data_IF_870096029281
#
_entry.id   IF_870096029281
#
_cell.length_a   1.000
_cell.length_b   1.000
_cell.length_c   1.000
_cell.angle_alpha   90.00
_cell.angle_beta   90.00
_cell.angle_gamma   90.00
#
_symmetry.space_group_name_H-M   'P 1'
#
loop_
_entity.id
_entity.type
_entity.pdbx_description
1 polymer ?
#
# COMPACT_ATOMS: atom_id res chain seq x y z
N UNK A 1 20.94 21.01 15.88
CA UNK A 1 20.21 21.80 15.53
C UNK A 1 18.38 21.84 16.57
N UNK A 2 18.36 20.24 17.12
CA UNK A 2 17.15 20.10 17.99
C UNK A 2 17.19 20.83 19.59
N UNK A 3 17.53 21.99 19.62
CA UNK A 3 17.81 22.85 20.49
C UNK A 3 16.77 24.21 20.67
N UNK A 4 16.11 23.75 22.02
CA UNK A 4 14.58 24.44 22.09
C UNK A 4 14.85 26.18 22.00
N UNK A 5 13.81 26.55 21.25
CA UNK A 5 13.95 27.80 20.53
C UNK A 5 14.60 28.19 19.30
N UNK A 6 14.60 26.86 18.09
CA UNK A 6 14.79 26.49 16.62
C UNK A 6 14.07 26.08 16.36
N UNK A 7 14.12 24.88 16.37
CA UNK A 7 13.04 23.38 15.87
C UNK A 7 12.31 22.99 17.26
N UNK A 8 11.61 23.57 17.37
CA UNK A 8 10.62 23.59 18.24
C UNK A 8 9.54 22.18 18.36
N UNK A 9 9.30 21.72 16.76
CA UNK A 9 8.37 20.60 16.55
C UNK A 9 8.93 20.12 15.39
N UNK A 10 8.60 18.83 15.48
CA UNK A 10 8.94 17.08 14.93
C UNK A 10 7.82 17.17 14.30
N UNK A 11 7.87 17.15 12.74
CA UNK A 11 6.44 16.73 12.19
C UNK A 11 7.37 15.36 11.23
N UNK A 12 6.99 14.11 11.95
CA UNK A 12 7.06 12.94 10.52
C UNK A 12 6.43 12.52 9.88
N UNK A 13 6.80 12.36 8.56
CA UNK A 13 5.80 11.96 7.48
C UNK A 13 6.42 10.47 7.41
N UNK A 14 5.41 9.52 7.37
CA UNK A 14 5.86 8.06 7.52
C UNK A 14 5.11 7.36 5.68
N UNK A 15 5.46 6.33 6.02
CA UNK A 15 5.36 5.61 4.44
C UNK A 15 3.68 5.83 4.63
N UNK A 16 3.02 5.89 3.50
CA UNK A 16 1.84 5.97 3.40
C UNK A 16 0.99 4.75 3.34
N UNK A 17 0.07 5.06 4.26
CA UNK A 17 -1.27 3.84 4.11
C UNK A 17 -1.40 2.86 2.92
N UNK A 18 -2.65 1.52 3.25
CA UNK A 18 -2.53 1.26 1.73
C UNK A 18 -3.97 2.09 1.38
N UNK A 19 -4.70 3.05 1.99
CA UNK A 19 -6.07 4.06 1.59
C UNK A 19 -4.62 5.29 0.75
N UNK A 20 -3.86 5.83 1.62
CA UNK A 20 -2.85 6.61 1.16
C UNK A 20 -2.36 6.44 -0.24
N UNK A 21 -1.77 5.25 -0.43
CA UNK A 21 -1.11 4.65 -1.52
C UNK A 21 -2.07 4.53 -2.90
N UNK A 22 -3.51 4.32 -2.90
CA UNK A 22 -4.35 4.19 -3.57
C UNK A 22 -4.86 5.86 -3.91
N UNK A 23 -4.65 6.79 -3.18
CA UNK A 23 -4.59 8.24 -3.50
C UNK A 23 -3.87 8.79 -4.22
N UNK A 24 -2.48 8.37 -3.82
CA UNK A 24 -0.77 8.61 -4.58
C UNK A 24 -1.14 8.31 -5.76
N UNK A 25 -1.60 6.81 -5.77
CA UNK A 25 -1.77 6.36 -7.67
C UNK A 25 -3.07 6.80 -8.39
N UNK A 26 -3.75 7.22 -8.01
CA UNK A 26 -4.99 8.04 -8.36
C UNK A 26 -4.55 9.62 -8.72
N UNK A 27 -3.90 10.07 -8.18
CA UNK A 27 -2.99 10.69 -8.78
C UNK A 27 -2.59 11.01 -9.55
N UNK A 28 -1.26 9.82 -10.02
CA UNK A 28 -0.30 10.00 -10.87
C UNK A 28 -0.91 9.08 -12.29
N UNK A 29 -2.56 8.67 -12.35
CA UNK A 29 -3.53 7.78 -12.77
C UNK A 29 -4.10 9.00 -13.57
N UNK A 30 -4.23 10.31 -12.85
CA UNK A 30 -5.65 10.80 -13.49
C UNK A 30 -5.26 11.21 -14.45
N UNK A 31 -4.27 11.59 -15.21
CA UNK A 31 -4.10 11.82 -16.28
C UNK A 31 -4.14 10.96 -17.86
N UNK A 32 -3.94 9.50 -16.80
CA UNK A 32 -3.32 8.73 -17.82
C UNK A 32 -4.55 7.32 -18.57
N UNK A 33 -4.69 7.76 -20.01
CA UNK A 33 -5.75 6.74 -20.77
C UNK A 33 -5.57 5.17 -20.33
N UNK A 34 -6.34 4.85 -19.07
CA UNK A 34 -6.34 3.63 -19.21
C UNK A 34 -7.74 2.80 -19.59
N UNK A 35 -7.19 1.86 -20.02
CA UNK A 35 -7.85 0.67 -20.64
C UNK A 35 -8.70 -0.45 -19.96
N UNK A 36 -9.53 0.86 -19.26
CA UNK A 36 -10.86 0.01 -18.41
C UNK A 36 -11.71 0.79 -18.07
N UNK A 37 -12.94 0.19 -17.74
CA UNK A 37 -14.06 0.78 -17.48
C UNK A 37 -13.65 1.76 -16.17
N UNK A 38 -14.32 2.71 -15.41
CA UNK A 38 -14.15 3.59 -14.03
C UNK A 38 -13.84 2.71 -13.09
N UNK A 39 -15.10 2.09 -12.97
CA UNK A 39 -15.41 0.67 -11.79
C UNK A 39 -14.30 0.01 -11.47
N UNK A 40 -13.57 -0.40 -12.81
CA UNK A 40 -12.53 -1.63 -13.35
C UNK A 40 -11.06 -0.71 -13.04
N UNK A 41 -11.26 0.49 -13.50
CA UNK A 41 -10.12 1.55 -12.96
C UNK A 41 -9.87 1.22 -11.25
N UNK A 42 -10.67 1.51 -10.86
CA UNK A 42 -10.89 1.97 -9.30
C UNK A 42 -10.61 0.18 -8.59
N UNK A 43 -10.61 -1.07 -9.15
CA UNK A 43 -10.65 -2.18 -8.93
C UNK A 43 -8.99 -2.48 -8.61
N UNK A 44 -8.76 -1.81 -9.99
CA UNK A 44 -7.08 -2.00 -10.00
C UNK A 44 -6.20 -1.04 -9.39
N UNK A 45 -7.00 0.25 -9.19
CA UNK A 45 -6.23 0.58 -7.73
C UNK A 45 -6.14 0.63 -6.65
N UNK A 46 -6.80 0.28 -6.27
CA UNK A 46 -7.28 -1.22 -5.00
C UNK A 46 -6.74 -2.08 -4.68
N UNK A 47 -6.49 -3.03 -5.79
CA UNK A 47 -5.40 -4.08 -6.22
C UNK A 47 -4.15 -3.73 -6.20
N UNK A 48 -4.22 -3.22 -6.30
CA UNK A 48 -2.25 -2.21 -6.60
C UNK A 48 -1.53 -1.60 -5.37
N UNK A 49 -2.85 -1.12 -4.86
CA UNK A 49 -2.33 -0.49 -2.99
C UNK A 49 -2.31 -1.40 -2.39
N UNK A 50 -3.29 -2.66 -2.19
CA UNK A 50 -2.77 -3.52 -1.68
C UNK A 50 -1.34 -4.38 -1.19
N UNK A 51 -0.86 -4.62 -2.89
CA UNK A 51 0.10 -5.55 -3.07
C UNK A 51 1.21 -4.46 -2.69
N UNK A 52 1.48 -3.30 -2.92
CA UNK A 52 2.66 -2.61 -2.87
C UNK A 52 3.13 -1.91 -1.23
N UNK A 53 2.99 -2.87 -0.64
CA UNK A 53 3.88 -3.22 1.14
C UNK A 53 5.06 -1.85 0.80
N UNK A 54 5.08 -1.23 1.86
CA UNK A 54 5.73 -0.36 1.62
C UNK A 54 6.84 0.79 0.65
N UNK A 55 5.77 1.11 -0.24
CA UNK A 55 6.47 1.69 -1.14
C UNK A 55 6.01 3.06 -0.35
N UNK A 56 6.91 4.23 -1.56
CA UNK A 56 6.70 5.34 -1.10
C UNK A 56 6.24 6.01 -2.32
N UNK A 57 6.08 7.44 -1.74
CA UNK A 57 4.76 8.11 -2.99
C UNK A 57 5.78 8.28 -4.46
N UNK A 58 7.11 8.33 -4.14
CA UNK A 58 8.08 7.66 -5.30
C UNK A 58 8.21 6.55 -6.12
N UNK A 59 8.04 5.88 -5.24
CA UNK A 59 7.86 4.54 -5.62
C UNK A 59 6.43 4.44 -7.08
N UNK A 60 5.31 4.51 -5.80
CA UNK A 60 4.32 4.44 -6.56
C UNK A 60 3.93 5.48 -7.78
N UNK A 61 4.91 6.71 -7.88
CA UNK A 61 5.23 7.19 -9.24
C UNK A 61 5.61 6.96 -10.08
N UNK A 62 7.05 5.84 -10.08
CA UNK A 62 7.32 5.17 -10.95
C UNK A 62 6.50 4.35 -11.14
N UNK A 63 6.07 3.60 -10.85
CA UNK A 63 4.71 2.58 -10.86
C UNK A 63 4.09 2.63 -11.99
N UNK A 64 3.34 4.17 -11.39
CA UNK A 64 2.58 4.58 -12.94
C UNK A 64 3.30 5.04 -14.20
N UNK A 65 4.86 5.66 -13.71
CA UNK A 65 5.60 5.80 -15.10
C UNK A 65 5.84 4.65 -15.76
N UNK A 66 6.59 3.52 -15.28
CA UNK A 66 6.70 2.28 -16.03
C UNK A 66 5.77 1.80 -16.80
N UNK A 67 4.24 1.60 -16.08
CA UNK A 67 2.92 0.89 -16.74
C UNK A 67 3.19 1.90 -17.83
N UNK A 68 3.03 2.63 -17.87
CA UNK A 68 3.08 4.08 -18.91
C UNK A 68 3.98 4.09 -20.10
N UNK A 69 5.56 3.59 -19.64
CA UNK A 69 6.37 3.30 -21.03
C UNK A 69 6.39 1.91 -21.66
N UNK A 70 5.81 0.92 -20.81
CA UNK A 70 5.18 -0.69 -21.21
C UNK A 70 4.21 -0.43 -22.29
N UNK A 71 3.23 0.62 -21.76
CA UNK A 71 2.15 0.70 -22.53
C UNK A 71 3.16 1.26 -24.11
N UNK A 72 3.72 2.37 -23.71
CA UNK A 72 4.31 3.53 -25.20
C UNK A 72 5.17 2.17 -25.67
N UNK A 73 6.22 1.55 -25.50
CA UNK A 73 6.89 0.21 -25.54
C UNK A 73 6.06 -0.67 -27.07
N UNK A 74 4.54 -0.55 -26.58
CA UNK A 74 3.83 -1.11 -27.77
C UNK A 74 3.55 -0.96 -28.97
N UNK A 75 3.53 0.85 -28.81
CA UNK A 75 3.04 1.61 -29.69
C UNK A 75 4.26 2.30 -30.43
N UNK A 76 5.50 2.17 -29.74
CA UNK A 76 6.75 2.84 -30.26
C UNK A 76 7.15 2.68 -31.09
N UNK A 77 7.19 1.31 -32.22
CA UNK A 77 7.71 0.61 -33.54
C UNK A 77 6.28 1.14 -34.64
N UNK A 78 4.81 1.48 -34.28
CA UNK A 78 4.49 2.05 -35.51
C UNK A 78 4.54 3.87 -35.59
N UNK A 79 5.48 4.47 -34.35
CA UNK A 79 5.69 5.64 -34.39
C UNK A 79 6.69 6.24 -35.27
N UNK A 80 6.43 6.56 -36.13
CA UNK A 80 7.44 7.42 -37.41
C UNK A 80 8.16 8.75 -36.52
N UNK A 81 8.61 8.93 -35.77
CA UNK A 81 9.16 10.64 -35.25
C UNK A 81 9.55 11.52 -35.83
N UNK A 82 9.77 11.05 -37.62
CA UNK A 82 9.99 12.05 -38.38
C UNK A 82 8.55 12.81 -38.70
N UNK A 83 7.44 12.77 -38.30
CA UNK A 83 5.82 13.44 -38.67
C UNK A 83 5.72 13.49 -37.10
N UNK A 84 4.56 14.46 -37.70
CA UNK A 84 3.44 14.56 -36.04
C UNK A 84 2.77 13.31 -36.24
N UNK A 85 2.80 12.98 -34.40
CA UNK A 85 1.63 12.02 -34.09
C UNK A 85 0.66 12.02 -34.61
N UNK A 86 0.35 10.95 -35.34
CA UNK A 86 -1.30 10.90 -35.72
C UNK A 86 -2.45 10.89 -34.53
N UNK A 87 -3.29 11.30 -34.68
CA UNK A 87 -4.22 11.59 -33.85
C UNK A 87 -4.95 10.17 -33.56
N UNK A 88 -5.55 9.45 -34.75
CA UNK A 88 -5.55 7.64 -34.34
C UNK A 88 -4.75 7.15 -33.53
N UNK A 89 -3.60 7.37 -33.69
CA UNK A 89 -2.89 7.02 -33.15
C UNK A 89 -2.77 7.20 -31.34
N UNK A 90 -2.76 8.55 -31.05
CA UNK A 90 -2.78 9.19 -30.07
C UNK A 90 -4.47 8.19 -29.15
N UNK A 91 -5.85 8.38 -30.16
CA UNK A 91 -6.74 7.24 -29.18
C UNK A 91 -6.77 6.09 -29.03
N UNK A 92 -5.68 5.14 -29.72
CA UNK A 92 -5.13 3.89 -29.75
C UNK A 92 -4.40 3.54 -28.19
N UNK A 93 -3.43 4.69 -27.79
CA UNK A 93 -2.78 4.55 -26.64
C UNK A 93 -3.35 4.59 -25.68
N UNK A 94 -3.26 3.55 -25.02
CA UNK A 94 -4.69 3.00 -23.90
C UNK A 94 -3.02 2.40 -22.49
N UNK A 95 -2.95 2.37 -21.69
CA UNK A 95 -2.38 1.74 -20.74
C UNK A 95 -3.27 0.55 -20.21
N UNK A 96 -3.04 -0.47 -20.28
CA UNK A 96 -3.77 -2.34 -19.79
C UNK A 96 -3.49 -2.49 -18.23
N UNK A 97 -4.62 -2.96 -17.51
CA UNK A 97 -3.97 -2.99 -15.87
C UNK A 97 -3.00 -4.43 -15.93
N UNK A 98 -2.63 -4.97 -17.45
CA UNK A 98 -1.28 -5.86 -17.42
C UNK A 98 -0.14 -5.21 -17.21
N UNK A 99 -0.03 -3.70 -17.64
CA UNK A 99 0.73 -2.94 -17.54
C UNK A 99 1.41 -2.74 -16.56
N UNK A 100 0.02 -2.62 -15.70
CA UNK A 100 0.70 -2.56 -13.80
C UNK A 100 1.42 -3.42 -13.29
N UNK A 101 0.89 -4.56 -13.70
CA UNK A 101 1.01 -6.15 -12.89
C UNK A 101 2.85 -6.19 -13.33
N UNK A 102 3.15 -5.83 -14.39
CA UNK A 102 4.35 -6.16 -15.30
C UNK A 102 5.42 -4.91 -14.76
N UNK A 103 4.65 -3.97 -14.41
CA UNK A 103 5.67 -2.51 -13.87
C UNK A 103 5.97 -2.95 -12.46
N UNK A 104 5.14 -4.12 -11.38
CA UNK A 104 5.16 -3.86 -10.22
C UNK A 104 6.45 -4.80 -10.26
N UNK A 105 6.82 -5.99 -11.31
CA UNK A 105 7.74 -6.79 -11.17
C UNK A 105 9.20 -6.42 -11.44
N UNK A 106 9.59 -5.09 -11.88
CA UNK A 106 10.41 -4.53 -12.25
C UNK A 106 10.84 -3.38 -11.27
N UNK A 107 10.29 -3.19 -10.42
CA UNK A 107 10.27 -1.81 -9.09
C UNK A 107 10.43 -2.52 -7.37
N UNK A 108 11.27 -1.95 -6.95
CA UNK A 108 11.44 -2.72 -5.52
C UNK A 108 10.67 -1.47 -4.69
N UNK A 109 10.32 -1.64 -3.21
CA UNK A 109 10.33 -0.64 -2.46
C UNK A 109 11.57 -0.01 -1.76
N UNK A 110 11.75 1.10 -1.80
CA UNK A 110 12.87 1.93 -1.53
C UNK A 110 12.63 1.74 0.49
N UNK A 111 11.46 1.60 0.77
CA UNK A 111 11.21 1.54 1.87
C UNK A 111 11.53 0.65 2.90
N UNK A 112 11.69 -0.81 2.24
CA UNK A 112 12.09 -2.03 3.14
C UNK A 112 12.89 -1.53 4.90
N UNK A 113 13.73 -0.94 5.04
CA UNK A 113 14.37 -0.53 5.89
C UNK A 113 13.55 0.12 7.13
N UNK A 114 12.26 0.57 7.05
CA UNK A 114 11.58 1.27 8.16
C UNK A 114 10.59 0.28 8.29
N UNK A 115 9.99 -0.41 9.67
CA UNK A 115 9.02 -1.17 9.94
C UNK A 115 7.92 -0.52 9.74
N UNK A 116 7.22 -0.72 8.78
CA UNK A 116 5.91 -0.12 8.16
C UNK A 116 4.96 -0.71 9.15
N UNK A 117 4.16 -0.05 10.09
CA UNK A 117 2.73 -0.82 10.86
C UNK A 117 1.96 -1.02 10.04
N UNK A 118 1.40 -2.34 8.76
CA UNK A 118 0.33 -2.48 8.10
C UNK A 118 -0.30 -2.84 9.18
N UNK A 119 -1.58 -3.19 9.09
CA UNK A 119 -2.36 -3.69 9.65
C UNK A 119 -3.24 -4.77 8.63
N UNK A 120 -2.76 -5.96 9.38
CA UNK A 120 -2.81 -7.25 7.99
C UNK A 120 -4.55 -7.03 7.81
N UNK A 121 -4.99 -7.61 6.85
CA UNK A 121 -6.77 -7.63 6.84
C UNK A 121 -7.07 -9.11 7.02
N UNK A 122 -6.10 -9.96 7.86
CA UNK A 122 -6.25 -10.98 8.21
C UNK A 122 -7.51 -11.12 9.47
N UNK A 123 -8.36 -11.97 9.32
CA UNK A 123 -9.34 -11.94 10.55
C UNK A 123 -9.34 -13.62 10.86
N UNK A 124 -9.68 -13.40 12.67
CA UNK A 124 -9.83 -15.08 13.47
C UNK A 124 -10.16 -15.77 12.50
N UNK A 125 -11.32 -15.42 11.24
CA UNK A 125 -11.76 -16.64 10.71
C UNK A 125 -11.62 -17.45 9.71
N UNK A 126 -9.97 -16.63 9.44
CA UNK A 126 -9.05 -17.25 8.52
C UNK A 126 -8.38 -18.00 9.01
N UNK A 127 -8.22 -17.81 10.27
CA UNK A 127 -6.79 -18.84 10.87
C UNK A 127 -7.80 -20.35 11.56
N UNK A 128 -6.98 -21.39 10.82
CA UNK A 128 -7.35 -22.31 11.51
C UNK A 128 -7.33 -23.18 12.84
N UNK A 129 -8.00 -23.74 13.60
CA UNK A 129 -7.34 -24.37 14.88
C UNK A 129 -6.78 -23.43 15.90
N UNK A 130 -6.82 -23.79 16.79
CA UNK A 130 -5.76 -23.18 18.00
C UNK A 130 -6.84 -22.13 18.68
N UNK A 131 -7.45 -23.01 19.01
CA UNK A 131 -8.88 -22.08 19.83
C UNK A 131 -8.45 -21.77 20.98
N UNK A 132 -8.25 -22.41 21.85
CA UNK A 132 -6.96 -22.00 22.93
C UNK A 132 -6.33 -21.06 23.10
N UNK A 133 -5.25 -20.99 21.99
CA UNK A 133 -4.76 -19.91 21.70
C UNK A 133 -5.46 -18.21 21.16
N UNK A 134 -6.09 -18.50 20.54
CA UNK A 134 -7.03 -17.13 20.31
C UNK A 134 -7.46 -17.07 21.15
N UNK A 135 -8.19 -17.80 21.90
CA UNK A 135 -8.88 -17.26 23.28
C UNK A 135 -8.18 -16.17 24.28
N UNK A 136 -6.79 -17.19 24.35
CA UNK A 136 -5.68 -16.43 25.02
C UNK A 136 -5.51 -15.23 24.85
N UNK A 137 -5.05 -14.99 23.59
CA UNK A 137 -4.84 -14.11 23.14
C UNK A 137 -5.89 -13.21 22.99
N UNK A 138 -7.31 -13.22 22.64
CA UNK A 138 -7.86 -12.19 22.53
C UNK A 138 -7.95 -11.61 24.17
N UNK A 139 -8.30 -12.23 25.16
CA UNK A 139 -8.18 -11.79 26.51
C UNK A 139 -7.33 -11.00 26.68
N UNK A 140 -5.90 -11.61 26.39
CA UNK A 140 -4.59 -10.63 26.66
C UNK A 140 -4.49 -9.06 26.21
N UNK A 141 -4.69 -9.12 24.82
CA UNK A 141 -4.43 -8.01 23.70
C UNK A 141 -5.87 -7.15 24.00
N UNK A 142 -6.81 -8.03 23.57
CA UNK A 142 -8.35 -7.37 23.21
C UNK A 142 -8.57 -6.55 24.24
N UNK A 143 -8.45 -7.78 25.86
CA UNK A 143 -9.70 -6.86 27.01
C UNK A 143 -8.80 -5.60 27.29
N UNK A 144 -7.88 -5.54 27.38
CA UNK A 144 -7.22 -4.45 27.77
C UNK A 144 -7.39 -3.38 27.44
N UNK A 145 -7.30 -2.88 26.31
CA UNK A 145 -7.65 -1.96 25.29
C UNK A 145 -8.91 -1.71 25.13
N UNK A 146 -10.24 -2.57 25.06
CA UNK A 146 -11.27 -2.66 24.83
C UNK A 146 -12.20 -2.17 26.32
N UNK A 147 -11.69 -2.74 27.81
CA UNK A 147 -12.07 -2.06 28.74
C UNK A 147 -10.95 -1.68 29.64
N UNK A 148 -10.44 -0.83 29.72
CA UNK A 148 -9.90 -0.42 30.81
C UNK A 148 -10.05 0.26 32.17
N UNK A 149 -11.31 0.44 32.29
CA UNK A 149 -11.53 0.76 33.17
C UNK A 149 -11.66 -0.14 34.49
N UNK A 150 -12.48 -1.56 33.55
CA UNK A 150 -12.41 -2.84 34.65
C UNK A 150 -11.13 -3.15 35.39
N UNK A 151 -9.83 -3.53 34.65
CA UNK A 151 -8.64 -3.80 35.50
C UNK A 151 -8.23 -2.65 36.18
N UNK A 152 -8.49 -1.19 35.90
CA UNK A 152 -8.36 -0.14 37.09
C UNK A 152 -9.19 -0.77 38.20
N UNK A 153 -10.55 -1.14 38.32
CA UNK A 153 -10.83 -1.56 39.54
C UNK A 153 -10.90 -2.32 40.08
N UNK A 154 -10.25 -3.42 39.39
CA UNK A 154 -10.54 -4.91 40.11
C UNK A 154 -8.85 -5.12 40.06
N UNK A 155 -7.62 -3.90 40.24
CA UNK A 155 -6.76 -3.66 40.78
C UNK A 155 -5.61 -4.51 40.16
N UNK A 156 -6.10 -5.76 38.49
CA UNK A 156 -4.84 -6.03 38.22
C UNK A 156 -4.15 -5.08 37.04
N UNK A 157 -2.86 -5.70 37.12
CA UNK A 157 -1.97 -5.08 35.88
C UNK A 157 -2.04 -5.70 35.02
N UNK A 158 -2.49 -5.12 33.38
CA UNK A 158 -2.44 -5.70 31.66
C UNK A 158 -1.60 -6.05 31.58
N UNK A 159 -1.42 -7.78 31.02
CA UNK A 159 0.29 -8.15 30.41
C UNK A 159 0.48 -7.09 29.78
N UNK A 160 1.58 -7.49 29.76
CA UNK A 160 2.77 -5.97 29.14
C UNK A 160 3.15 -6.71 27.98
N UNK A 161 3.41 -7.67 27.99
CA UNK A 161 3.81 -8.24 26.39
C UNK A 161 3.54 -9.74 26.41
N UNK A 162 3.22 -10.82 25.08
CA UNK A 162 3.16 -11.55 24.93
C UNK A 162 4.39 -12.68 24.21
N UNK A 163 4.79 -13.43 24.64
CA UNK A 163 5.86 -14.49 23.73
C UNK A 163 5.37 -16.03 22.83
N UNK A 164 4.80 -15.46 21.51
CA UNK A 164 4.61 -16.55 20.96
C UNK A 164 6.05 -17.68 20.31
N UNK A 165 5.72 -18.76 20.56
CA UNK A 165 6.78 -20.21 19.96
C UNK A 165 6.28 -21.39 19.70
N UNK A 166 6.72 -22.03 18.72
CA UNK A 166 6.12 -23.03 18.14
C UNK A 166 7.12 -23.52 16.78
N UNK A 167 7.08 -25.09 16.63
CA UNK A 167 7.95 -25.40 15.98
C UNK A 167 7.79 -24.48 14.24
N UNK A 168 8.50 -24.28 13.74
CA UNK A 168 8.84 -23.29 12.24
C UNK A 168 8.11 -23.88 11.27
#
# INVERSE_FOLDING_TARGET
MRRPGRFDREIEIGVPTVEGRKEILQIHTRGMPIDASERERERLLDEMAAITHGFVGADLAALGREAAMRALRRYLPEIDFDKPISVPLLEKMKVTPADFREALKQIEPSSLRDVAVEVPAVRWEQVGGLERVKSDLRESVELPFKNPQAFKTLGIDPPRGILLYGPP
#
